data_IF_718341822031
#
_entry.id   IF_718341822031
#
_cell.length_a   1.000
_cell.length_b   1.000
_cell.length_c   1.000
_cell.angle_alpha   90.00
_cell.angle_beta   90.00
_cell.angle_gamma   90.00
#
_symmetry.space_group_name_H-M   'P 1'
#
loop_
_entity.id
_entity.type
_entity.pdbx_description
1 polymer ?
#
# COMPACT_ATOMS: atom_id res chain seq x y z
N UNK A 1 32.69 42.42 -16.48
CA UNK A 1 31.63 42.17 -16.07
C UNK A 1 30.88 41.30 -17.11
N UNK A 2 30.94 41.55 -17.72
CA UNK A 2 29.95 41.01 -19.14
C UNK A 2 30.32 39.19 -19.11
N UNK A 3 31.11 38.73 -18.80
CA UNK A 3 31.29 37.22 -18.50
C UNK A 3 30.72 37.21 -17.14
N UNK A 4 31.20 37.69 -16.07
CA UNK A 4 30.26 37.24 -14.76
C UNK A 4 29.02 37.02 -14.62
N UNK A 5 28.22 38.58 -15.57
CA UNK A 5 26.94 38.08 -15.75
C UNK A 5 26.47 36.69 -16.96
N UNK A 6 27.21 36.75 -17.43
CA UNK A 6 27.04 35.33 -18.36
C UNK A 6 27.18 33.89 -17.81
N UNK A 7 28.35 33.60 -16.76
CA UNK A 7 28.30 32.77 -16.37
C UNK A 7 27.39 32.81 -14.72
N UNK A 8 26.96 33.77 -14.60
CA UNK A 8 25.79 33.10 -13.06
C UNK A 8 24.30 33.32 -13.86
N UNK A 9 23.86 33.78 -15.19
CA UNK A 9 22.83 33.37 -15.64
C UNK A 9 23.20 31.96 -15.88
N UNK A 10 23.97 31.12 -16.38
CA UNK A 10 24.51 29.91 -16.81
C UNK A 10 23.69 28.71 -15.39
N UNK A 11 24.60 29.14 -14.36
CA UNK A 11 23.93 28.50 -13.12
C UNK A 11 23.39 28.68 -12.83
N UNK A 12 22.31 29.88 -13.02
CA UNK A 12 21.03 30.01 -12.62
C UNK A 12 20.37 28.88 -13.56
N UNK A 13 20.34 28.68 -14.44
CA UNK A 13 19.84 28.21 -15.47
C UNK A 13 19.79 26.13 -15.14
N UNK A 14 20.99 26.10 -15.13
CA UNK A 14 21.72 24.79 -14.35
C UNK A 14 20.54 24.58 -13.40
N UNK A 15 20.40 25.78 -12.02
CA UNK A 15 19.98 25.54 -10.76
C UNK A 15 18.60 25.00 -11.09
N UNK A 16 18.14 26.13 -11.96
CA UNK A 16 16.79 25.68 -12.10
C UNK A 16 16.02 24.73 -12.64
N UNK A 17 17.14 24.11 -13.44
CA UNK A 17 17.33 22.52 -14.18
C UNK A 17 16.88 21.11 -13.28
N UNK A 18 17.78 21.62 -12.19
CA UNK A 18 18.21 20.71 -10.89
C UNK A 18 17.16 20.57 -9.60
N UNK A 19 16.80 22.04 -9.72
CA UNK A 19 15.09 22.30 -8.56
C UNK A 19 14.37 21.23 -9.27
N UNK A 20 13.68 21.57 -10.86
CA UNK A 20 12.94 20.93 -11.66
C UNK A 20 12.78 19.55 -11.42
N UNK A 21 14.15 18.34 -11.77
CA UNK A 21 14.77 17.48 -11.55
C UNK A 21 14.30 17.00 -10.48
N UNK A 22 14.71 17.43 -8.63
CA UNK A 22 14.48 17.51 -7.92
C UNK A 22 13.15 17.18 -7.49
N UNK A 23 11.97 18.14 -8.51
CA UNK A 23 10.60 17.87 -7.58
C UNK A 23 10.15 16.83 -8.25
N UNK A 24 10.64 16.42 -9.82
CA UNK A 24 10.00 15.42 -10.61
C UNK A 24 10.14 13.80 -9.80
N UNK A 25 11.37 13.94 -9.26
CA UNK A 25 11.72 12.53 -8.41
C UNK A 25 11.03 12.36 -7.06
N UNK A 26 10.72 13.66 -6.67
CA UNK A 26 10.01 14.07 -5.36
C UNK A 26 8.88 13.15 -5.71
N UNK A 27 8.23 13.89 -6.50
CA UNK A 27 6.76 12.90 -7.50
C UNK A 27 6.39 11.93 -7.47
N UNK A 28 7.88 11.09 -8.38
CA UNK A 28 7.48 9.69 -9.01
C UNK A 28 7.62 8.86 -7.33
N UNK A 29 8.21 9.45 -6.25
CA UNK A 29 9.02 8.59 -5.06
C UNK A 29 7.40 8.72 -4.29
N UNK A 30 6.37 9.74 -4.45
CA UNK A 30 5.18 9.66 -3.84
C UNK A 30 4.72 8.83 -4.61
N UNK A 31 4.61 8.73 -5.79
CA UNK A 31 3.42 8.11 -6.84
C UNK A 31 3.87 6.44 -6.88
N UNK A 32 5.19 5.99 -6.23
CA UNK A 32 5.80 4.76 -5.98
C UNK A 32 4.86 4.28 -4.63
N UNK A 33 5.10 5.14 -3.76
CA UNK A 33 4.80 4.71 -2.30
C UNK A 33 3.20 4.73 -1.99
N UNK A 34 2.40 5.50 -3.28
CA UNK A 34 1.34 5.23 -3.14
C UNK A 34 0.27 3.73 -3.82
N UNK A 35 1.38 3.83 -4.98
CA UNK A 35 1.25 2.13 -5.47
C UNK A 35 1.74 1.11 -4.59
N UNK A 36 3.00 0.98 -4.18
CA UNK A 36 3.06 -0.02 -2.95
C UNK A 36 1.95 0.11 -1.72
N UNK A 37 1.34 1.25 -0.78
CA UNK A 37 0.43 1.37 -0.17
C UNK A 37 -0.56 0.30 -1.03
N UNK A 38 -1.25 0.58 -2.03
CA UNK A 38 -2.25 0.26 -2.90
C UNK A 38 -2.58 -1.33 -2.66
N UNK A 39 -1.36 -1.90 -3.27
CA UNK A 39 -0.80 -3.26 -2.89
C UNK A 39 -1.22 -4.09 -1.97
N UNK A 40 -0.57 -3.02 -0.89
CA UNK A 40 -0.48 -3.85 0.21
C UNK A 40 -1.48 -3.62 1.31
N UNK A 41 -2.55 -2.91 0.51
CA UNK A 41 -3.62 -2.72 0.97
C UNK A 41 -4.73 -3.67 0.07
N UNK A 42 -4.62 -3.94 -1.04
CA UNK A 42 -5.47 -4.67 -1.94
C UNK A 42 -5.21 -6.23 -1.49
N UNK A 43 -3.73 -6.52 -1.51
CA UNK A 43 -3.32 -8.29 -0.97
C UNK A 43 -4.21 -7.89 0.71
N UNK A 44 -3.85 -7.23 1.14
CA UNK A 44 -4.65 -7.61 2.78
C UNK A 44 -6.12 -7.76 2.92
N UNK A 45 -7.03 -6.65 1.97
CA UNK A 45 -8.34 -6.75 1.65
C UNK A 45 -8.69 -8.19 1.03
N UNK A 46 -8.03 -8.83 0.28
CA UNK A 46 -8.66 -10.27 -0.43
C UNK A 46 -8.27 -11.29 0.76
N UNK A 47 -7.15 -11.15 1.21
CA UNK A 47 -6.69 -12.28 2.52
C UNK A 47 -7.82 -11.99 3.53
N UNK A 48 -8.53 -10.80 3.97
CA UNK A 48 -8.96 -10.72 4.77
C UNK A 48 -10.51 -11.14 4.50
N UNK A 49 -10.87 -10.80 3.07
CA UNK A 49 -12.24 -11.34 2.62
C UNK A 49 -12.51 -13.16 2.52
N UNK A 50 -11.20 -13.44 2.14
CA UNK A 50 -11.64 -15.25 1.70
C UNK A 50 -11.46 -15.50 3.96
N UNK A 51 -10.57 -14.82 4.73
CA UNK A 51 -10.74 -15.60 5.73
C UNK A 51 -11.79 -15.50 6.43
N UNK A 52 -12.58 -14.07 5.73
CA UNK A 52 -14.20 -13.89 6.49
C UNK A 52 -15.31 -14.85 5.57
N UNK A 53 -14.75 -15.37 4.43
CA UNK A 53 -16.29 -16.02 4.04
C UNK A 53 -15.79 -17.67 4.37
N UNK A 54 -14.08 -17.69 4.62
CA UNK A 54 -13.59 -19.23 5.28
C UNK A 54 -14.84 -19.31 6.71
N UNK A 55 -14.55 -18.67 7.32
CA UNK A 55 -15.45 -18.17 8.88
C UNK A 55 -16.50 -18.30 8.85
N UNK A 56 -17.14 -17.66 7.80
CA UNK A 56 -18.77 -17.70 8.02
C UNK A 56 -19.16 -19.16 7.58
N UNK A 57 -18.73 -19.73 6.48
CA UNK A 57 -18.90 -21.18 5.93
C UNK A 57 -18.78 -22.15 7.46
N UNK A 58 -18.09 -21.74 7.87
CA UNK A 58 -17.46 -22.56 9.37
C UNK A 58 -18.78 -22.23 10.33
N UNK A 59 -19.17 -21.19 10.61
CA UNK A 59 -20.12 -20.47 11.37
C UNK A 59 -21.29 -21.38 10.71
N UNK A 60 -21.39 -21.46 9.61
CA UNK A 60 -23.19 -21.88 9.32
C UNK A 60 -22.73 -23.38 9.20
N UNK A 61 -22.02 -24.37 9.37
CA UNK A 61 -21.72 -25.66 9.56
C UNK A 61 -22.13 -26.06 10.74
N UNK A 62 -21.82 -25.23 11.89
CA UNK A 62 -21.66 -25.25 13.09
C UNK A 62 -23.07 -24.67 13.72
N UNK A 63 -23.72 -23.88 13.25
CA UNK A 63 -25.02 -23.68 13.74
C UNK A 63 -26.23 -25.20 12.95
N UNK A 64 -25.56 -25.60 11.91
CA UNK A 64 -26.49 -26.71 11.60
C UNK A 64 -25.84 -27.88 12.42
N UNK A 65 -25.44 -27.71 13.09
CA UNK A 65 -24.81 -28.70 14.35
C UNK A 65 -23.78 -29.87 13.94
N UNK A 66 -22.80 -29.22 13.18
CA UNK A 66 -21.65 -30.03 12.99
C UNK A 66 -20.73 -29.46 14.43
N UNK A 67 -19.74 -30.87 14.59
CA UNK A 67 -19.01 -30.51 15.46
C UNK A 67 -17.42 -29.48 15.08
N UNK A 68 -17.29 -28.64 15.69
CA UNK A 68 -16.13 -27.49 15.30
C UNK A 68 -14.84 -28.29 15.48
N UNK A 69 -14.34 -28.15 14.87
CA UNK A 69 -12.59 -28.44 15.11
C UNK A 69 -11.51 -27.50 15.56
N UNK A 70 -10.30 -27.66 16.44
CA UNK A 70 -9.52 -26.98 16.72
C UNK A 70 -9.00 -25.83 15.74
N UNK A 71 -9.06 -26.19 14.57
CA UNK A 71 -8.75 -25.35 12.96
C UNK A 71 -9.53 -24.07 12.80
N UNK A 72 -10.85 -25.14 12.65
CA UNK A 72 -12.00 -23.80 12.73
C UNK A 72 -12.52 -22.77 13.79
N UNK A 73 -12.10 -23.53 14.97
CA UNK A 73 -12.27 -22.15 16.30
C UNK A 73 -10.29 -21.32 16.05
N UNK A 74 -9.75 -21.61 15.76
CA UNK A 74 -8.28 -20.78 15.39
C UNK A 74 -8.70 -19.82 14.07
N UNK A 75 -9.70 -20.17 13.20
CA UNK A 75 -10.16 -19.96 11.76
C UNK A 75 -11.16 -18.64 12.29
N UNK A 76 -12.01 -19.14 13.22
CA UNK A 76 -13.29 -17.62 13.68
C UNK A 76 -12.20 -16.94 14.56
N UNK A 77 -11.68 -16.81 15.73
CA UNK A 77 -10.55 -16.12 16.54
C UNK A 77 -10.47 -15.07 15.99
N UNK A 78 -9.25 -15.51 14.55
CA UNK A 78 -8.39 -14.92 13.55
C UNK A 78 -9.61 -14.02 12.74
N UNK A 79 -10.52 -14.35 12.32
CA UNK A 79 -11.12 -13.55 11.44
C UNK A 79 -12.03 -12.30 12.42
N UNK A 80 -12.39 -12.46 13.63
CA UNK A 80 -12.93 -11.47 14.64
C UNK A 80 -14.65 -11.54 14.42
N UNK A 81 -15.05 -12.92 14.21
CA UNK A 81 -16.14 -13.36 14.43
C UNK A 81 -16.43 -13.88 15.69
N UNK A 82 -15.47 -14.39 16.76
CA UNK A 82 -15.77 -14.34 18.02
C UNK A 82 -14.87 -14.10 19.27
#
# INVERSE_FOLDING_TARGET
>A
HREFVKAQEAADEQHKAFINAQKEIRDLDKEIFKLKRKDKDGKSRIIKSELQKDAKSIFEKFKGGAKLTTEDLMTLQRSGLV
#
